data_IF_530118303361
#
_entry.id   IF_530118303361
#
_cell.length_a   1.000
_cell.length_b   1.000
_cell.length_c   1.000
_cell.angle_alpha   90.00
_cell.angle_beta   90.00
_cell.angle_gamma   90.00
#
_symmetry.space_group_name_H-M   'P 1'
#
loop_
_entity.id
_entity.type
_entity.pdbx_description
1 polymer ?
#
# COMPACT_ATOMS: atom_id res chain seq x y z
N UNK A 1 8.89 27.63 63.48
CA UNK A 1 8.66 27.28 62.34
C UNK A 1 8.85 27.07 61.26
N UNK A 2 8.46 25.70 60.68
CA UNK A 2 9.20 25.60 59.67
C UNK A 2 9.06 25.45 58.08
N UNK A 3 9.39 26.26 57.00
CA UNK A 3 8.86 26.25 55.83
C UNK A 3 9.11 25.09 55.16
N UNK A 4 8.11 24.54 54.86
CA UNK A 4 8.03 23.20 53.78
C UNK A 4 7.93 23.74 52.23
N UNK A 5 8.71 23.77 51.58
CA UNK A 5 9.15 23.69 49.96
C UNK A 5 9.01 22.32 49.52
N UNK A 6 8.08 22.35 48.81
CA UNK A 6 7.42 20.66 48.28
C UNK A 6 8.03 21.20 46.85
N UNK A 7 9.09 20.71 45.77
CA UNK A 7 9.48 20.93 44.45
C UNK A 7 8.96 19.45 44.46
N UNK A 8 8.62 19.17 43.38
CA UNK A 8 8.33 17.66 42.92
C UNK A 8 8.13 17.74 41.06
N UNK A 9 8.55 18.14 40.78
CA UNK A 9 9.04 16.75 39.98
C UNK A 9 7.88 16.77 38.44
N UNK A 10 7.57 17.55 37.76
CA UNK A 10 7.00 17.08 36.44
C UNK A 10 7.89 16.78 35.52
N UNK A 11 7.90 15.47 34.89
CA UNK A 11 8.21 14.75 34.11
C UNK A 11 7.76 14.73 32.35
N UNK A 12 8.16 16.01 32.06
CA UNK A 12 7.84 16.29 30.71
C UNK A 12 8.18 15.14 29.82
N UNK A 13 7.08 14.54 29.60
CA UNK A 13 7.37 13.36 28.55
C UNK A 13 7.74 13.56 27.18
N UNK A 14 9.28 13.32 26.71
CA UNK A 14 9.26 13.85 25.77
C UNK A 14 8.32 12.90 24.51
N UNK A 15 7.96 13.11 23.34
CA UNK A 15 6.51 12.88 22.73
C UNK A 15 7.97 12.33 21.96
N UNK A 16 7.89 11.17 21.95
CA UNK A 16 8.95 10.18 20.69
C UNK A 16 8.76 10.61 19.55
N UNK A 17 9.52 11.31 18.47
CA UNK A 17 9.74 11.76 17.31
C UNK A 17 9.30 9.96 16.72
N UNK A 18 8.24 10.17 15.76
CA UNK A 18 7.57 8.60 15.53
C UNK A 18 8.80 8.44 14.27
N UNK A 19 9.46 7.10 14.72
CA UNK A 19 9.56 6.24 13.50
C UNK A 19 9.43 6.23 12.10
N UNK A 20 9.88 6.84 11.28
CA UNK A 20 9.91 7.06 9.59
C UNK A 20 9.61 5.78 9.65
N UNK A 21 8.40 4.62 9.73
CA UNK A 21 8.00 3.65 9.10
C UNK A 21 7.46 3.90 7.61
N UNK A 22 8.43 3.17 6.65
CA UNK A 22 7.63 2.88 5.68
C UNK A 22 6.11 2.66 5.32
N UNK A 23 5.42 3.89 4.94
CA UNK A 23 4.14 3.67 5.19
C UNK A 23 4.04 2.55 4.98
N UNK A 24 3.50 1.48 5.23
CA UNK A 24 2.72 0.15 4.90
C UNK A 24 1.41 0.66 4.39
N UNK A 25 1.26 -0.10 3.46
CA UNK A 25 -0.41 -0.41 2.98
C UNK A 25 -1.43 -1.06 4.19
N UNK A 26 -2.46 -0.33 4.03
CA UNK A 26 -3.15 -0.89 4.82
C UNK A 26 -3.95 -2.15 4.61
N UNK A 27 -3.74 -2.69 3.66
CA UNK A 27 -4.23 -3.66 2.91
C UNK A 27 -3.60 -4.83 2.47
N UNK A 28 -3.44 -6.17 2.02
CA UNK A 28 -2.67 -7.11 1.85
C UNK A 28 -3.67 -8.17 1.21
N UNK A 29 -3.22 -8.92 0.31
CA UNK A 29 -3.50 -10.21 -0.22
C UNK A 29 -3.77 -9.73 -1.93
N UNK A 30 -4.76 -10.58 -3.04
CA UNK A 30 -4.62 -10.36 -4.09
C UNK A 30 -6.47 -10.04 -4.84
N UNK A 31 -6.39 -8.92 -5.67
CA UNK A 31 -7.78 -8.39 -5.95
C UNK A 31 -7.74 -8.63 -7.31
N UNK A 32 -8.93 -9.19 -7.96
CA UNK A 32 -8.99 -9.25 -9.19
C UNK A 32 -10.07 -7.92 -9.85
N UNK A 33 -9.79 -7.55 -10.94
CA UNK A 33 -10.86 -6.92 -11.98
C UNK A 33 -12.09 -7.76 -12.08
N UNK A 34 -13.33 -7.50 -11.81
CA UNK A 34 -14.32 -8.32 -11.58
C UNK A 34 -14.76 -8.13 -13.06
N UNK A 35 -14.61 -7.21 -13.81
CA UNK A 35 -14.88 -6.84 -15.61
C UNK A 35 -14.01 -7.89 -16.03
N UNK A 36 -12.85 -8.04 -15.97
CA UNK A 36 -12.15 -8.76 -16.34
C UNK A 36 -11.97 -10.75 -16.46
N UNK A 37 -12.35 -10.63 -15.15
CA UNK A 37 -12.65 -12.32 -14.24
C UNK A 37 -11.19 -12.33 -13.19
N UNK A 38 -10.73 -11.01 -13.22
CA UNK A 38 -9.36 -11.64 -12.48
C UNK A 38 -8.80 -12.68 -11.50
N UNK A 39 -9.78 -13.05 -10.90
CA UNK A 39 -9.51 -13.48 -9.56
C UNK A 39 -9.64 -15.22 -10.21
N UNK A 40 -10.18 -15.30 -11.42
CA UNK A 40 -9.82 -16.39 -12.25
C UNK A 40 -8.65 -16.47 -12.84
N UNK A 41 -7.98 -15.52 -13.45
CA UNK A 41 -6.78 -15.17 -14.21
C UNK A 41 -5.89 -16.12 -13.28
N UNK A 42 -5.71 -15.02 -11.59
CA UNK A 42 -5.02 -15.15 -10.44
C UNK A 42 -5.04 -16.93 -10.54
N UNK A 43 -6.14 -17.54 -10.55
CA UNK A 43 -5.96 -19.22 -9.36
C UNK A 43 -5.71 -20.19 -11.27
N UNK A 44 -5.58 -19.42 -12.53
CA UNK A 44 -5.76 -20.45 -13.41
C UNK A 44 -3.60 -19.78 -14.09
N UNK A 45 -3.51 -18.93 -13.25
CA UNK A 45 -1.71 -18.38 -12.95
C UNK A 45 -1.70 -17.49 -14.48
N UNK A 46 -2.82 -16.95 -15.19
CA UNK A 46 -2.31 -16.25 -16.11
C UNK A 46 -2.49 -14.80 -15.91
N UNK A 47 -1.87 -13.96 -16.60
CA UNK A 47 -1.25 -12.58 -16.32
C UNK A 47 -3.03 -11.65 -16.99
N UNK A 48 -3.11 -10.31 -16.42
CA UNK A 48 -3.86 -9.54 -17.11
C UNK A 48 -4.74 -8.66 -16.16
N UNK A 49 -5.71 -9.65 -15.05
CA UNK A 49 -6.36 -9.13 -14.27
C UNK A 49 -6.35 -8.80 -12.79
N UNK A 50 -5.47 -9.25 -12.17
CA UNK A 50 -5.36 -9.13 -11.18
C UNK A 50 -4.17 -8.17 -10.64
N UNK A 51 -3.99 -7.96 -9.22
CA UNK A 51 -3.18 -6.86 -8.11
C UNK A 51 -3.15 -8.13 -6.93
N UNK A 52 -1.85 -7.31 -6.54
CA UNK A 52 -1.44 -8.23 -5.32
C UNK A 52 -0.33 -7.23 -4.12
N UNK A 53 -0.99 -6.82 -2.76
CA UNK A 53 -0.61 -6.03 -1.92
C UNK A 53 0.13 -6.59 -0.91
N UNK A 54 1.72 -6.79 -0.89
CA UNK A 54 2.53 -7.21 -0.35
C UNK A 54 3.49 -6.05 0.93
N UNK A 55 4.01 -6.69 1.89
CA UNK A 55 4.63 -5.61 2.78
C UNK A 55 5.36 -4.99 2.53
N UNK A 56 6.18 -5.21 1.27
CA UNK A 56 7.14 -4.28 0.69
C UNK A 56 6.78 -3.78 -0.62
N UNK A 57 5.18 -3.44 -0.82
CA UNK A 57 4.93 -2.36 -1.83
C UNK A 57 5.11 -3.11 -3.77
N UNK A 58 5.41 -4.34 -3.48
CA UNK A 58 5.16 -5.34 -4.49
C UNK A 58 3.65 -5.11 -4.87
N UNK A 59 3.26 -4.61 -5.95
CA UNK A 59 2.03 -5.41 -6.95
C UNK A 59 2.19 -6.17 -8.01
N UNK A 60 1.98 -7.29 -8.57
CA UNK A 60 1.61 -7.75 -9.57
C UNK A 60 1.00 -6.62 -10.43
N UNK A 61 0.84 -5.83 -11.81
CA UNK A 61 0.20 -5.51 -12.18
C UNK A 61 -0.20 -6.32 -13.60
N UNK A 62 -1.11 -7.45 -13.80
CA UNK A 62 -1.72 -7.37 -14.44
C UNK A 62 -0.58 -7.57 -16.13
N UNK A 63 -0.43 -8.57 -16.99
CA UNK A 63 0.35 -8.74 -17.70
C UNK A 63 2.03 -9.41 -18.03
N UNK A 64 2.36 -9.20 -19.19
CA UNK A 64 3.83 -9.58 -18.82
C UNK A 64 4.69 -8.98 -17.51
N UNK A 65 4.03 -8.30 -16.76
CA UNK A 65 4.79 -7.34 -15.68
C UNK A 65 4.49 -6.97 -14.59
N UNK A 66 5.13 -6.24 -14.17
CA UNK A 66 4.76 -6.29 -12.21
C UNK A 66 5.33 -4.53 -12.14
N UNK A 67 4.82 -4.43 -11.24
CA UNK A 67 5.62 -2.55 -10.34
C UNK A 67 5.60 -3.11 -8.78
N UNK A 68 7.14 -2.74 -8.82
CA UNK A 68 7.80 -2.68 -7.28
C UNK A 68 7.40 -1.45 -7.25
N UNK A 69 6.83 -0.81 -6.47
CA UNK A 69 6.73 0.20 -5.27
C UNK A 69 7.94 0.22 -4.51
N UNK A 70 8.70 0.98 -4.35
CA UNK A 70 9.63 1.66 -3.46
C UNK A 70 9.00 2.58 -2.42
N UNK A 71 8.10 3.35 -2.28
CA UNK A 71 8.00 4.82 -1.94
C UNK A 71 6.39 4.88 -1.75
N UNK A 72 5.74 4.27 -0.66
CA UNK A 72 4.14 4.69 -0.34
C UNK A 72 3.95 5.93 0.68
N UNK A 73 2.77 6.86 -0.39
CA UNK A 73 2.38 8.38 0.38
C UNK A 73 1.29 7.80 0.39
N UNK A 74 0.87 8.41 2.15
CA UNK A 74 -0.60 8.60 2.11
C UNK A 74 -0.86 9.92 1.70
N UNK A 75 -1.90 10.04 0.56
CA UNK A 75 -2.16 11.12 0.63
C UNK A 75 -3.91 11.41 1.05
N UNK A 76 -4.80 10.51 1.10
CA UNK A 76 -5.49 11.24 2.17
C UNK A 76 -5.84 9.83 3.27
N UNK A 77 -7.31 9.88 3.61
CA UNK A 77 -7.44 8.81 4.79
C UNK A 77 -7.63 7.29 4.07
N UNK A 78 -8.11 7.11 3.24
CA UNK A 78 -7.92 6.17 2.20
C UNK A 78 -7.77 5.95 0.84
N UNK A 79 -6.16 7.07 0.62
CA UNK A 79 -5.65 6.81 -0.55
C UNK A 79 -4.45 7.38 -0.45
N UNK A 80 -3.89 6.69 -1.38
CA UNK A 80 -2.39 6.39 -1.48
C UNK A 80 -1.79 6.37 -2.72
N UNK A 81 -0.74 7.40 -2.84
CA UNK A 81 0.47 6.93 -4.00
C UNK A 81 1.48 6.64 -3.68
N UNK A 82 1.80 5.61 -4.66
CA UNK A 82 2.49 4.67 -5.26
C UNK A 82 3.68 4.69 -6.10
N UNK A 83 5.06 5.26 -5.57
CA UNK A 83 5.86 5.18 -6.91
C UNK A 83 6.62 4.25 -6.30
N UNK A 84 7.29 3.81 -7.81
CA UNK A 84 8.12 2.76 -7.94
C UNK A 84 8.34 2.30 -9.24
N UNK A 85 9.00 1.69 -9.57
CA UNK A 85 9.60 0.82 -10.94
C UNK A 85 8.29 -0.36 -11.90
N UNK A 86 8.09 0.10 -12.92
CA UNK A 86 7.13 -1.29 -13.46
C UNK A 86 8.32 -1.73 -14.60
N UNK A 87 7.78 -3.11 -14.57
CA UNK A 87 8.71 -4.07 -15.53
C UNK A 87 7.91 -4.50 -16.09
N UNK A 88 8.34 -5.16 -17.58
CA UNK A 88 7.87 -6.07 -18.15
C UNK A 88 8.91 -6.93 -18.66
N UNK A 89 8.69 -8.19 -18.94
CA UNK A 89 8.98 -9.53 -19.22
C UNK A 89 10.68 -9.08 -20.31
N UNK A 90 9.65 -8.45 -21.50
CA UNK A 90 10.82 -8.08 -22.37
C UNK A 90 10.95 -6.61 -22.64
N UNK A 91 10.29 -5.72 -21.31
CA UNK A 91 10.45 -4.01 -21.65
C UNK A 91 11.43 -3.69 -20.86
N UNK A 92 11.41 -2.55 -21.21
CA UNK A 92 12.12 -1.67 -19.85
C UNK A 92 11.75 -1.05 -18.90
N UNK A 93 12.56 -1.10 -17.46
CA UNK A 93 12.33 -0.23 -16.18
C UNK A 93 11.58 0.91 -16.64
N UNK A 94 10.40 1.14 -15.87
CA UNK A 94 10.34 2.74 -16.29
C UNK A 94 9.77 3.20 -14.93
N UNK A 95 10.60 4.11 -14.60
CA UNK A 95 9.04 4.96 -12.84
C UNK A 95 7.71 4.86 -13.23
N UNK A 96 6.83 4.48 -12.30
CA UNK A 96 5.56 4.72 -12.47
C UNK A 96 5.06 5.12 -10.95
N UNK A 97 4.10 5.77 -11.34
CA UNK A 97 3.29 6.64 -9.73
C UNK A 97 1.89 6.09 -10.19
N UNK A 98 1.34 5.46 -8.95
CA UNK A 98 0.00 4.71 -9.42
C UNK A 98 -0.58 5.18 -8.45
N UNK A 99 -2.26 5.59 -8.22
CA UNK A 99 -2.91 5.96 -7.14
C UNK A 99 -3.62 4.41 -6.63
N UNK A 100 -3.73 4.17 -5.14
CA UNK A 100 -4.66 3.74 -4.93
C UNK A 100 -5.58 3.76 -3.88
N UNK A 101 -6.69 3.72 -3.67
CA UNK A 101 -7.38 3.68 -3.06
C UNK A 101 -8.32 2.86 -2.12
N UNK A 102 -8.38 2.87 -1.22
CA UNK A 102 -8.75 1.83 -0.32
C UNK A 102 -10.33 2.06 -0.16
N UNK A 103 -11.64 1.04 -0.78
CA UNK A 103 -12.70 1.44 -0.35
C UNK A 103 -13.18 0.51 0.76
N UNK A 104 -12.69 -0.62 0.63
CA UNK A 104 -12.84 -1.71 1.49
C UNK A 104 -11.94 -2.41 2.28
N UNK A 105 -12.06 -3.41 2.89
CA UNK A 105 -11.29 -4.37 3.18
C UNK A 105 -10.92 -5.89 1.88
N UNK A 106 -12.41 -5.50 1.51
CA UNK A 106 -12.64 -6.70 0.01
C UNK A 106 -12.49 -5.74 -1.13
N UNK A 107 -12.24 -4.48 -1.07
CA UNK A 107 -12.68 -4.04 -2.51
C UNK A 107 -11.52 -2.49 -2.50
N UNK A 108 -10.97 -2.70 -3.75
CA UNK A 108 -9.86 -1.16 -3.78
C UNK A 108 -9.66 -0.91 -5.54
N UNK A 109 -9.52 0.60 -5.58
CA UNK A 109 -9.57 1.26 -6.71
C UNK A 109 -8.04 1.21 -7.18
N UNK A 110 -7.31 0.91 -8.16
CA UNK A 110 -6.09 1.21 -8.52
C UNK A 110 -5.75 1.73 -9.79
N UNK A 111 -5.02 2.21 -9.91
CA UNK A 111 -4.56 3.25 -11.32
C UNK A 111 -6.08 4.08 -11.75
N UNK A 112 -7.35 3.79 -10.99
CA UNK A 112 -8.60 3.77 -11.62
C UNK A 112 -9.39 2.98 -11.92
N UNK A 113 -8.69 2.01 -11.98
CA UNK A 113 -9.49 0.52 -11.82
C UNK A 113 -10.30 -0.10 -10.83
N UNK A 114 -11.48 -0.84 -10.41
CA UNK A 114 -11.75 -1.33 -9.35
C UNK A 114 -11.33 -2.54 -9.04
N UNK A 115 -10.87 -3.18 -7.98
CA UNK A 115 -10.70 -4.83 -8.16
C UNK A 115 -11.07 -4.97 -6.95
N UNK A 116 -11.46 -6.41 -6.71
CA UNK A 116 -12.08 -7.08 -5.46
C UNK A 116 -11.06 -8.24 -4.94
N UNK A 117 -11.12 -8.45 -3.51
CA UNK A 117 -10.17 -8.92 -3.07
C UNK A 117 -10.56 -10.59 -3.54
N UNK A 118 -9.85 -11.51 -4.29
CA UNK A 118 -10.26 -13.01 -4.44
C UNK A 118 -9.94 -13.65 -3.18
N UNK A 119 -11.03 -14.48 -3.32
CA UNK A 119 -11.32 -15.63 -2.08
C UNK A 119 -11.24 -16.86 -2.63
#
# INVERSE_FOLDING_TARGET
MAVRLTILSGIMTIAAAGVASAAELPIRGEFGDPAQQGCRWLKEGTEGAYVGFNRGGRTGEAGEGGCQFSRIERVSANEYRLNGTCFSIDGPKRRASRTLKVVSNDEVVYGGTRYRRCR
#
